data_IF_527109885551
#
_entry.id   IF_527109885551
#
_cell.length_a   1.000
_cell.length_b   1.000
_cell.length_c   1.000
_cell.angle_alpha   90.00
_cell.angle_beta   90.00
_cell.angle_gamma   90.00
#
_symmetry.space_group_name_H-M   'P 1'
#
loop_
_entity.id
_entity.type
_entity.pdbx_description
1 polymer ?
#
# COMPACT_ATOMS: atom_id res chain seq x y z
N UNK A 1 -21.00 13.64 4.19
CA UNK A 1 -20.93 14.74 3.07
C UNK A 1 -21.69 13.55 1.40
N UNK A 2 -22.22 14.31 0.90
CA UNK A 2 -22.60 13.66 -0.64
C UNK A 2 -22.10 14.83 -1.70
N UNK A 3 -21.01 14.66 -2.64
CA UNK A 3 -20.76 15.89 -3.10
C UNK A 3 -21.63 15.54 -4.33
N UNK A 4 -21.74 16.66 -4.70
CA UNK A 4 -22.50 16.63 -6.15
C UNK A 4 -22.06 16.05 -7.82
N UNK A 5 -22.65 15.45 -8.73
CA UNK A 5 -21.45 15.42 -9.26
C UNK A 5 -21.28 16.71 -10.47
N UNK A 6 -19.86 16.46 -10.92
CA UNK A 6 -18.89 17.21 -10.88
C UNK A 6 -17.42 17.12 -11.41
N UNK A 7 -17.11 17.80 -11.62
CA UNK A 7 -15.07 18.16 -11.24
C UNK A 7 -14.74 19.06 -10.83
N UNK A 8 -14.27 18.97 -9.49
CA UNK A 8 -13.80 19.71 -8.19
C UNK A 8 -12.69 19.91 -8.25
N UNK A 9 -11.75 21.36 -8.42
CA UNK A 9 -10.30 21.21 -7.83
C UNK A 9 -9.81 21.31 -6.65
N UNK A 10 -9.33 20.75 -6.24
CA UNK A 10 -9.01 20.76 -4.60
C UNK A 10 -7.01 20.55 -4.34
N UNK A 11 -7.08 22.21 -3.26
CA UNK A 11 -5.99 22.74 -3.20
C UNK A 11 -6.17 21.96 -1.64
N UNK A 12 -4.86 22.06 -1.00
CA UNK A 12 -4.75 21.39 0.20
C UNK A 12 -4.78 20.26 0.78
N UNK A 13 -5.57 19.46 0.08
CA UNK A 13 -6.44 18.36 0.49
C UNK A 13 -7.35 18.47 1.57
N UNK A 14 -8.40 17.30 1.65
CA UNK A 14 -9.54 17.03 2.26
C UNK A 14 -8.84 16.54 3.79
N UNK A 15 -9.29 16.54 4.90
CA UNK A 15 -8.73 16.49 6.19
C UNK A 15 -10.40 15.74 7.10
N UNK A 16 -10.52 14.23 6.43
CA UNK A 16 -11.73 13.05 7.44
C UNK A 16 -11.17 13.11 8.79
N UNK A 17 -11.86 13.85 9.34
CA UNK A 17 -12.14 12.57 11.22
C UNK A 17 -13.15 11.76 11.21
N UNK A 18 -12.81 11.70 13.04
CA UNK A 18 -13.92 10.66 13.64
C UNK A 18 -15.76 10.86 12.28
N UNK A 19 -16.02 9.78 12.23
CA UNK A 19 -17.61 9.54 11.84
C UNK A 19 -17.99 10.06 10.20
N UNK A 20 -16.52 10.86 9.39
CA UNK A 20 -16.70 11.39 8.33
C UNK A 20 -17.33 10.37 6.94
N UNK A 21 -18.13 10.85 6.88
CA UNK A 21 -18.70 9.77 5.13
C UNK A 21 -18.14 11.20 4.15
N UNK A 22 -18.24 10.60 3.09
CA UNK A 22 -17.43 11.49 1.80
C UNK A 22 -18.08 10.37 0.65
N UNK A 23 -18.81 11.04 0.09
CA UNK A 23 -19.27 10.07 -1.02
C UNK A 23 -19.87 11.44 -2.60
N UNK A 24 -20.03 10.76 -3.78
CA UNK A 24 -19.99 11.32 -4.94
C UNK A 24 -19.78 11.06 -6.30
N UNK A 25 -20.98 10.31 -6.44
CA UNK A 25 -20.97 9.60 -7.85
C UNK A 25 -21.15 10.49 -8.80
N UNK A 26 -20.39 10.34 -9.87
CA UNK A 26 -19.88 11.05 -11.00
C UNK A 26 -19.35 12.18 -10.40
N UNK A 27 -18.70 11.96 -8.99
CA UNK A 27 -17.88 13.46 -8.63
C UNK A 27 -16.30 12.63 -9.21
N UNK A 28 -15.53 14.01 -9.36
CA UNK A 28 -14.19 13.82 -9.65
C UNK A 28 -13.53 15.29 -8.71
N UNK A 29 -12.56 14.61 -7.92
CA UNK A 29 -11.72 15.48 -7.05
C UNK A 29 -10.66 15.49 -7.74
N UNK A 30 -9.52 16.87 -7.99
CA UNK A 30 -8.56 16.71 -9.08
C UNK A 30 -8.13 18.06 -8.47
N UNK A 31 -6.32 17.69 -8.87
CA UNK A 31 -5.35 18.76 -8.01
C UNK A 31 -4.64 19.08 -9.61
N UNK A 32 -4.47 19.96 -10.05
CA UNK A 32 -4.05 20.97 -11.28
C UNK A 32 -2.18 21.21 -10.64
N UNK A 33 -1.84 20.78 -9.36
CA UNK A 33 -0.37 20.75 -9.14
C UNK A 33 -0.01 19.77 -8.14
N UNK A 34 1.38 19.25 -8.09
CA UNK A 34 1.55 18.28 -7.55
C UNK A 34 1.58 18.92 -5.91
N UNK A 35 1.05 18.65 -4.95
CA UNK A 35 1.15 19.45 -3.55
C UNK A 35 1.37 17.87 -2.80
N UNK A 36 2.08 18.14 -1.59
CA UNK A 36 2.86 17.56 -0.62
C UNK A 36 1.63 16.90 0.48
N UNK A 37 0.83 17.36 0.13
CA UNK A 37 -0.86 16.90 1.44
C UNK A 37 -1.62 16.00 0.56
N UNK A 38 -1.64 14.73 1.24
CA UNK A 38 -2.54 14.04 0.24
C UNK A 38 -3.86 14.29 -0.07
N UNK A 39 -4.50 14.30 -1.36
CA UNK A 39 -5.82 14.61 -1.57
C UNK A 39 -6.76 14.48 -0.83
N UNK A 40 -7.14 13.40 0.01
CA UNK A 40 -7.75 12.73 0.93
C UNK A 40 -6.69 12.31 2.14
N UNK A 41 -6.24 13.33 3.43
CA UNK A 41 -6.29 12.16 4.75
C UNK A 41 -7.00 11.87 5.42
N UNK A 42 -7.49 10.62 5.67
CA UNK A 42 -8.04 10.10 6.99
C UNK A 42 -7.06 9.85 8.32
N UNK A 43 -8.17 10.87 9.34
CA UNK A 43 -7.07 10.81 10.62
C UNK A 43 -7.71 10.32 11.82
N UNK A 44 -9.07 9.66 11.23
CA UNK A 44 -9.82 9.77 12.57
C UNK A 44 -10.96 7.88 11.92
N UNK A 45 -11.72 7.30 13.05
CA UNK A 45 -12.57 6.35 13.10
C UNK A 45 -13.98 6.45 12.57
N UNK A 46 -14.15 5.38 11.91
CA UNK A 46 -15.58 5.68 11.32
C UNK A 46 -15.69 6.36 9.98
N UNK A 47 -14.78 6.19 9.17
CA UNK A 47 -14.94 7.13 8.35
C UNK A 47 -14.99 6.22 6.80
N UNK A 48 -15.50 6.71 6.07
CA UNK A 48 -16.32 6.19 4.68
C UNK A 48 -16.06 6.90 3.56
N UNK A 49 -14.98 6.39 2.43
CA UNK A 49 -14.95 7.39 1.27
C UNK A 49 -15.51 6.20 -0.17
N UNK A 50 -16.84 6.86 -0.57
CA UNK A 50 -17.13 6.09 -1.92
C UNK A 50 -17.54 6.55 -2.97
N UNK A 51 -17.46 6.03 -3.91
CA UNK A 51 -17.86 6.58 -5.60
C UNK A 51 -17.38 7.85 -6.00
N UNK A 52 -15.94 8.02 -5.70
CA UNK A 52 -15.71 9.16 -6.43
C UNK A 52 -14.19 8.59 -7.29
N UNK A 53 -14.11 9.85 -8.32
CA UNK A 53 -12.73 9.52 -8.89
C UNK A 53 -12.09 10.55 -8.42
N UNK A 54 -10.72 10.08 -8.31
CA UNK A 54 -9.42 11.30 -7.96
C UNK A 54 -8.34 11.02 -8.99
N UNK A 55 -7.98 12.72 -9.42
CA UNK A 55 -7.10 12.89 -10.70
C UNK A 55 -6.05 13.34 -9.95
N UNK A 56 -4.52 12.99 -9.94
CA UNK A 56 -3.63 13.27 -9.63
C UNK A 56 -2.75 13.95 -10.59
N UNK A 57 -1.67 15.23 -10.46
CA UNK A 57 -0.11 15.04 -11.52
C UNK A 57 0.47 13.80 -10.56
N UNK A 58 1.50 14.02 -11.81
CA UNK A 58 2.57 12.85 -11.63
C UNK A 58 3.72 13.71 -10.26
N UNK A 59 4.14 12.81 -9.10
CA UNK A 59 4.76 13.05 -8.21
C UNK A 59 6.03 12.43 -8.07
N UNK A 60 6.68 12.91 -7.38
CA UNK A 60 8.11 12.24 -7.46
C UNK A 60 8.50 12.46 -6.02
N UNK A 61 7.92 12.02 -4.52
CA UNK A 61 8.27 12.49 -3.31
C UNK A 61 9.41 11.45 -2.40
N UNK A 62 10.24 11.71 -2.07
CA UNK A 62 11.40 11.60 -1.17
C UNK A 62 11.42 10.37 -0.63
N UNK A 63 12.40 9.83 -0.22
CA UNK A 63 12.32 8.14 0.70
C UNK A 63 11.45 8.04 1.22
N UNK A 64 11.50 8.78 2.45
CA UNK A 64 10.41 8.97 3.23
C UNK A 64 8.93 9.42 3.31
N UNK A 65 8.76 10.18 2.25
CA UNK A 65 7.29 10.50 1.60
C UNK A 65 6.27 9.82 1.64
N UNK A 66 6.19 8.37 1.62
CA UNK A 66 5.33 7.68 1.44
C UNK A 66 3.80 7.85 1.29
N UNK A 67 3.87 8.86 2.88
CA UNK A 67 2.44 9.39 2.81
C UNK A 67 1.88 10.80 2.24
N UNK A 68 2.63 11.23 1.57
CA UNK A 68 2.68 12.75 1.39
C UNK A 68 2.42 12.25 -0.44
N UNK A 69 1.75 12.97 -1.18
CA UNK A 69 1.29 13.35 -2.86
C UNK A 69 0.40 12.38 -2.92
N UNK A 70 -0.47 11.36 -1.83
CA UNK A 70 -0.92 10.48 -2.45
C UNK A 70 -2.62 10.75 -2.64
N UNK A 71 -3.24 9.78 -3.43
CA UNK A 71 -4.76 10.39 -3.60
C UNK A 71 -5.46 9.66 -2.25
N UNK A 72 -5.22 8.71 -1.22
CA UNK A 72 -5.46 8.59 -0.13
C UNK A 72 -4.48 8.13 0.96
N UNK A 73 -4.26 8.87 1.95
CA UNK A 73 -3.76 8.55 3.05
C UNK A 73 -4.70 8.37 4.48
N UNK A 74 -4.53 7.08 4.60
CA UNK A 74 -4.85 6.57 5.82
C UNK A 74 -4.09 6.65 7.28
N UNK A 75 -4.25 7.66 8.44
CA UNK A 75 -3.06 7.35 9.10
C UNK A 75 -2.36 8.27 9.32
N UNK A 76 -0.64 8.18 10.07
CA UNK A 76 0.21 8.74 9.79
C UNK A 76 1.59 8.51 9.54
N UNK A 77 2.96 8.57 9.82
CA UNK A 77 3.83 7.85 9.49
C UNK A 77 4.64 8.18 10.76
N UNK A 78 4.43 9.62 11.23
CA UNK A 78 5.03 10.10 12.34
C UNK A 78 4.21 10.47 13.29
N UNK A 79 4.04 10.40 14.30
CA UNK A 79 3.35 10.77 15.89
C UNK A 79 4.51 11.41 17.03
N UNK A 80 3.80 12.62 17.98
CA UNK A 80 4.38 13.30 18.71
C UNK A 80 4.25 12.42 20.28
N UNK A 81 3.54 11.74 20.25
CA UNK A 81 3.62 10.72 21.36
C UNK A 81 2.42 9.40 20.98
N UNK A 82 2.27 8.59 21.60
CA UNK A 82 1.64 7.18 21.45
C UNK A 82 0.33 7.89 21.18
N UNK A 83 0.07 7.12 19.73
CA UNK A 83 -1.58 7.64 19.41
C UNK A 83 -2.80 6.56 19.77
N UNK A 84 -3.83 7.39 20.14
CA UNK A 84 -4.92 5.84 19.15
C UNK A 84 -4.99 5.60 17.93
N UNK A 85 -5.55 4.38 18.06
CA UNK A 85 -5.89 3.65 16.61
C UNK A 85 -7.09 3.78 16.27
N UNK A 86 -7.01 4.48 14.95
CA UNK A 86 -8.18 4.68 14.24
C UNK A 86 -9.11 3.61 13.58
N UNK A 87 -9.80 3.36 13.73
CA UNK A 87 -10.39 1.54 12.97
C UNK A 87 -12.08 2.39 12.29
N UNK A 88 -12.38 1.12 11.83
CA UNK A 88 -13.81 1.42 11.21
C UNK A 88 -13.89 2.07 10.00
N UNK A 89 -12.55 1.75 8.97
CA UNK A 89 -12.64 3.13 7.79
C UNK A 89 -12.83 2.02 6.93
N UNK A 90 -13.41 2.47 5.76
CA UNK A 90 -14.27 2.22 4.33
C UNK A 90 -13.51 3.34 3.18
N UNK A 91 -13.15 2.47 2.41
CA UNK A 91 -13.22 3.20 0.65
C UNK A 91 -13.52 1.81 -0.16
N UNK A 92 -14.47 2.61 -1.11
CA UNK A 92 -15.11 1.40 -1.61
C UNK A 92 -15.20 2.38 -3.11
N UNK A 93 -15.27 1.59 -3.90
CA UNK A 93 -15.48 2.45 -5.40
C UNK A 93 -15.33 3.50 -5.93
N UNK A 94 -14.04 3.37 -5.52
CA UNK A 94 -13.00 4.72 -5.61
C UNK A 94 -12.27 4.51 -7.21
N UNK A 95 -12.14 5.63 -7.79
CA UNK A 95 -11.34 5.30 -9.14
C UNK A 95 -10.33 6.60 -8.95
N UNK A 96 -8.78 6.32 -9.11
CA UNK A 96 -7.81 6.78 -9.28
C UNK A 96 -6.81 6.70 -10.65
N UNK A 97 -6.47 8.29 -10.71
CA UNK A 97 -6.16 8.74 -12.15
C UNK A 97 -4.89 8.77 -11.80
N UNK A 98 -3.59 8.72 -12.22
CA UNK A 98 -2.79 9.58 -12.18
C UNK A 98 -1.87 9.37 -13.82
N UNK A 99 -0.98 10.43 -14.15
CA UNK A 99 -0.79 10.60 -15.25
C UNK A 99 0.52 9.41 -15.24
N UNK A 100 0.46 8.24 -16.12
CA UNK A 100 1.57 7.40 -16.22
C UNK A 100 2.12 6.93 -14.61
N UNK A 101 3.89 6.66 -14.72
CA UNK A 101 4.02 5.73 -13.41
C UNK A 101 5.38 7.21 -13.30
N UNK A 102 4.89 6.91 -11.80
CA UNK A 102 6.12 7.90 -10.86
C UNK A 102 6.36 7.47 -9.95
N UNK A 103 6.74 7.56 -8.63
CA UNK A 103 7.24 7.60 -7.32
C UNK A 103 5.98 7.80 -6.39
N UNK A 104 5.01 8.73 -6.18
CA UNK A 104 4.06 8.90 -6.06
C UNK A 104 3.33 7.74 -5.37
N UNK A 105 2.66 7.10 -4.30
CA UNK A 105 1.26 6.09 -4.08
C UNK A 105 0.32 6.87 -4.67
N UNK A 106 -0.77 5.85 -4.45
CA UNK A 106 -1.86 5.92 -4.54
C UNK A 106 -2.89 5.73 -3.70
N UNK A 107 -2.77 5.13 -2.57
CA UNK A 107 -3.67 4.77 -1.42
C UNK A 107 -2.40 4.01 -0.49
N UNK A 108 -2.20 4.80 0.89
CA UNK A 108 -1.00 4.81 2.09
C UNK A 108 -1.91 4.33 3.07
N UNK A 109 -1.84 2.83 3.71
CA UNK A 109 -2.21 3.06 4.78
C UNK A 109 -1.06 2.78 6.04
N UNK A 110 -0.81 4.06 6.89
CA UNK A 110 0.18 4.00 7.27
C UNK A 110 0.18 3.83 9.07
N UNK A 111 0.67 3.52 10.17
CA UNK A 111 0.96 3.44 11.46
C UNK A 111 -0.41 3.10 12.29
N UNK A 112 -0.66 3.30 13.75
CA UNK A 112 -1.68 3.68 14.27
C UNK A 112 -2.90 2.79 13.42
N UNK A 113 -3.02 1.90 12.48
CA UNK A 113 -4.72 1.85 11.98
C UNK A 113 -4.87 0.94 11.93
N UNK A 114 -6.41 0.13 12.17
CA UNK A 114 -7.00 -1.23 11.97
C UNK A 114 -8.43 -1.31 11.19
N UNK A 115 -8.80 -2.34 11.01
CA UNK A 115 -9.87 -2.73 10.82
C UNK A 115 -10.60 -1.59 9.04
N UNK A 116 -9.59 -2.18 8.40
CA UNK A 116 -9.84 -1.32 7.12
C UNK A 116 -10.45 -1.66 6.13
N UNK A 117 -11.51 -1.75 5.61
CA UNK A 117 -11.39 -2.26 4.30
C UNK A 117 -11.77 -1.04 3.15
N UNK A 118 -10.89 -1.82 1.96
CA UNK A 118 -10.95 -1.38 0.57
C UNK A 118 -11.58 -2.22 -0.71
N UNK A 119 -12.40 -1.73 -1.16
CA UNK A 119 -13.30 -2.46 -2.07
C UNK A 119 -13.63 -1.89 -3.39
N UNK A 120 -13.61 -2.60 -4.26
CA UNK A 120 -14.00 -1.99 -5.58
C UNK A 120 -13.47 -1.20 -6.00
N UNK A 121 -11.76 -0.74 -5.90
CA UNK A 121 -11.43 0.08 -6.31
C UNK A 121 -10.40 0.13 -7.40
N UNK A 122 -10.71 1.42 -8.48
CA UNK A 122 -9.42 1.17 -9.25
C UNK A 122 -8.80 1.76 -9.66
N UNK A 123 -7.41 1.56 -10.13
CA UNK A 123 -5.75 2.84 -10.10
C UNK A 123 -5.54 2.89 -11.61
N UNK A 124 -5.22 3.95 -11.61
CA UNK A 124 -4.61 3.99 -13.53
C UNK A 124 -3.62 4.93 -12.93
N UNK A 125 -2.17 4.48 -12.98
CA UNK A 125 -0.69 4.90 -13.12
C UNK A 125 -0.56 4.65 -11.28
N UNK A 126 0.66 6.09 -11.21
CA UNK A 126 1.46 6.17 -10.09
C UNK A 126 2.81 4.99 -9.80
N UNK A 127 3.06 5.54 -8.63
CA UNK A 127 4.31 4.62 -7.83
C UNK A 127 3.82 3.13 -7.63
N UNK A 128 3.10 2.91 -6.06
CA UNK A 128 2.06 2.11 -5.56
C UNK A 128 1.14 2.24 -5.68
N UNK A 129 -0.17 1.13 -6.39
CA UNK A 129 -1.29 1.40 -5.63
C UNK A 129 -1.91 1.19 -4.73
N UNK A 130 -1.06 0.16 -3.84
CA UNK A 130 -1.76 0.12 -2.33
C UNK A 130 -0.26 -0.06 -1.56
N UNK A 131 -0.23 0.84 -0.99
CA UNK A 131 1.02 0.42 0.09
C UNK A 131 0.62 0.32 1.52
N UNK A 132 1.12 -0.33 2.45
CA UNK A 132 0.66 -0.71 3.69
C UNK A 132 2.20 -0.82 4.72
N UNK A 133 2.42 0.40 5.93
CA UNK A 133 3.51 0.39 6.60
C UNK A 133 3.30 1.07 7.60
N UNK A 134 4.45 0.96 8.52
CA UNK A 134 4.58 1.26 9.59
C UNK A 134 4.75 2.60 9.85
N UNK A 135 4.33 2.92 11.47
CA UNK A 135 4.25 4.59 11.88
C UNK A 135 5.26 4.21 13.34
N UNK A 136 5.39 5.65 13.67
CA UNK A 136 6.45 5.73 14.95
C UNK A 136 6.32 6.89 15.75
N UNK A 137 6.81 6.39 17.19
CA UNK A 137 6.86 7.74 17.76
C UNK A 137 7.96 8.57 17.71
N UNK A 138 7.84 9.92 17.34
CA UNK A 138 8.95 10.82 16.86
C UNK A 138 8.66 11.87 15.76
N UNK A 139 9.78 13.05 15.58
CA UNK A 139 9.52 13.76 14.41
C UNK A 139 10.20 13.40 12.81
N UNK A 140 11.06 12.20 12.99
CA UNK A 140 11.29 11.81 11.61
C UNK A 140 11.76 10.49 11.96
N UNK A 141 12.59 9.52 10.97
CA UNK A 141 13.53 8.30 11.18
C UNK A 141 14.73 8.09 12.16
N UNK A 142 15.09 9.38 12.04
CA UNK A 142 16.82 9.37 13.18
C UNK A 142 15.95 10.08 14.18
N UNK A 143 14.64 10.18 14.71
CA UNK A 143 14.51 10.63 16.01
C UNK A 143 13.19 9.43 16.63
N UNK A 144 13.07 8.75 15.72
CA UNK A 144 12.41 7.53 16.51
C UNK A 144 12.48 6.97 17.76
N UNK A 145 11.96 7.37 18.95
CA UNK A 145 12.33 7.07 20.22
C UNK A 145 11.42 6.40 20.81
N UNK A 146 10.57 6.19 20.22
CA UNK A 146 9.18 5.04 21.25
C UNK A 146 8.56 4.10 20.06
N UNK A 147 7.50 3.27 20.49
CA UNK A 147 6.85 2.30 19.64
C UNK A 147 6.65 2.43 18.33
N UNK A 148 7.34 1.12 17.52
CA UNK A 148 6.44 1.25 16.20
C UNK A 148 5.06 0.43 15.85
N UNK A 149 4.36 1.46 14.88
CA UNK A 149 3.03 0.85 15.07
C UNK A 149 2.65 0.57 13.84
N UNK A 150 1.66 -0.58 13.93
CA UNK A 150 1.76 -1.54 12.65
C UNK A 150 0.48 -1.84 12.62
N UNK A 151 0.02 -1.49 11.18
CA UNK A 151 -1.21 -1.62 10.34
C UNK A 151 -1.83 -3.10 10.41
N UNK A 152 -3.23 -3.33 11.17
CA UNK A 152 -3.41 -4.85 10.81
C UNK A 152 -4.94 -5.01 10.80
N UNK A 153 -5.60 -6.21 10.53
CA UNK A 153 -7.21 -6.37 10.35
C UNK A 153 -7.60 -5.69 9.48
N UNK A 154 -7.21 -5.82 8.63
CA UNK A 154 -7.19 -5.14 6.90
C UNK A 154 -7.32 -6.24 5.89
N UNK A 155 -8.57 -5.45 4.67
CA UNK A 155 -9.17 -6.66 3.81
C UNK A 155 -8.40 -5.61 2.57
N UNK A 156 -8.30 -5.78 1.49
CA UNK A 156 -8.45 -5.39 -0.18
C UNK A 156 -9.06 -6.41 -0.94
N UNK A 157 -10.28 -5.93 -1.52
CA UNK A 157 -11.01 -6.87 -2.13
C UNK A 157 -11.37 -6.12 -3.50
N UNK A 158 -11.31 -6.90 -4.58
CA UNK A 158 -11.62 -6.09 -6.14
C UNK A 158 -10.67 -4.98 -6.57
N UNK A 159 -9.44 -5.01 -6.13
CA UNK A 159 -9.13 -3.75 -6.27
C UNK A 159 -8.29 -4.24 -8.50
N UNK A 160 -8.00 -3.28 -8.82
CA UNK A 160 -7.86 -3.39 -9.88
C UNK A 160 -6.79 -2.44 -10.24
N UNK A 161 -5.73 -2.58 -10.91
CA UNK A 161 -4.37 -1.85 -11.16
C UNK A 161 -4.34 -1.71 -12.74
N UNK A 162 -3.79 -1.03 -12.88
CA UNK A 162 -3.26 -0.62 -14.64
C UNK A 162 -2.37 0.22 -15.13
N UNK A 163 -0.97 -0.32 -15.71
CA UNK A 163 0.08 0.86 -15.46
C UNK A 163 0.54 1.57 -14.39
N UNK A 164 0.87 1.09 -13.35
CA UNK A 164 1.88 1.49 -11.86
C UNK A 164 2.73 1.01 -11.98
N UNK A 165 3.65 0.92 -11.31
CA UNK A 165 5.08 0.61 -11.05
C UNK A 165 5.05 -1.12 -9.86
N UNK A 166 4.25 -0.26 -9.03
CA UNK A 166 3.68 -1.65 -8.39
C UNK A 166 2.07 -1.75 -7.72
N UNK A 167 1.51 -3.06 -7.67
CA UNK A 167 0.67 -3.04 -7.00
C UNK A 167 0.29 -2.75 -5.11
N UNK A 168 1.33 -3.84 -4.76
CA UNK A 168 1.01 -3.54 -3.62
C UNK A 168 2.76 -3.78 -2.95
N UNK A 169 2.75 -2.60 -1.77
CA UNK A 169 3.81 -2.88 -0.81
C UNK A 169 3.24 -3.69 0.42
N UNK A 170 3.07 -4.08 1.16
CA UNK A 170 2.39 -4.99 2.45
C UNK A 170 4.07 -4.71 3.19
N UNK A 171 4.19 -3.83 3.84
CA UNK A 171 5.56 -3.64 4.78
C UNK A 171 5.40 -3.77 6.02
N UNK A 172 5.61 -4.60 7.41
CA UNK A 172 5.22 -4.58 8.53
C UNK A 172 3.76 -4.92 8.82
N UNK A 173 3.50 -5.80 8.52
CA UNK A 173 1.36 -5.70 8.50
C UNK A 173 1.11 -7.01 9.62
N UNK A 174 0.46 -7.56 10.13
CA UNK A 174 -0.34 -8.46 10.04
C UNK A 174 -1.43 -8.75 10.36
N UNK A 175 -2.31 -10.13 9.83
CA UNK A 175 -3.84 -9.95 9.72
C UNK A 175 -4.61 -9.45 8.36
N UNK A 176 -4.32 -9.55 7.34
CA UNK A 176 -4.30 -8.76 6.25
C UNK A 176 -4.91 -9.96 5.32
N UNK A 177 -5.83 -9.86 4.57
CA UNK A 177 -6.58 -10.35 3.61
C UNK A 177 -6.54 -9.76 1.92
N UNK A 178 -6.14 -10.29 1.33
CA UNK A 178 -5.75 -9.43 -0.53
C UNK A 178 -6.58 -10.78 -1.20
N UNK A 179 -7.85 -9.84 -1.85
CA UNK A 179 -8.53 -11.08 -2.59
C UNK A 179 -8.93 -10.36 -4.50
N UNK A 180 -9.40 -11.40 -5.01
CA UNK A 180 -10.09 -10.71 -6.21
C UNK A 180 -9.36 -9.85 -6.82
N UNK A 181 -7.98 -9.50 -7.04
CA UNK A 181 -6.73 -8.74 -7.77
C UNK A 181 -6.63 -8.51 -8.88
N UNK A 182 -7.05 -7.58 -9.48
CA UNK A 182 -6.57 -7.65 -10.77
C UNK A 182 -5.51 -7.00 -11.46
N UNK A 183 -4.31 -7.13 -12.07
CA UNK A 183 -3.13 -6.25 -12.10
C UNK A 183 -2.97 -6.21 -13.86
N UNK A 184 -2.74 -5.12 -14.53
CA UNK A 184 -2.41 -5.21 -15.89
C UNK A 184 -0.99 -4.07 -16.21
N UNK A 185 -0.06 -4.66 -16.62
CA UNK A 185 0.81 -3.81 -17.17
C UNK A 185 1.95 -3.02 -15.51
N UNK A 186 2.20 -4.14 -14.35
CA UNK A 186 2.53 -3.28 -13.36
C UNK A 186 3.95 -4.08 -13.82
N UNK A 187 4.75 -3.62 -12.67
CA UNK A 187 6.32 -3.86 -12.61
C UNK A 187 6.64 -4.90 -11.54
N UNK A 188 5.51 -4.71 -10.14
CA UNK A 188 5.51 -5.57 -8.99
C UNK A 188 4.17 -5.71 -9.19
N UNK A 189 3.74 -6.86 -8.97
CA UNK A 189 2.44 -7.03 -8.28
C UNK A 189 2.45 -7.36 -6.99
N UNK A 190 3.41 -8.06 -5.83
CA UNK A 190 3.48 -8.09 -4.73
C UNK A 190 4.65 -8.03 -4.23
N UNK A 191 4.88 -6.96 -3.09
CA UNK A 191 6.18 -6.48 -2.55
C UNK A 191 5.85 -7.11 -0.86
N UNK A 192 6.18 -7.99 0.21
CA UNK A 192 6.01 -8.11 1.15
C UNK A 192 7.18 -8.22 2.30
N UNK A 193 7.80 -7.44 2.82
CA UNK A 193 8.67 -6.87 3.92
C UNK A 193 8.49 -7.01 5.41
N UNK A 194 9.32 -7.46 6.17
CA UNK A 194 9.08 -7.26 7.62
C UNK A 194 9.27 -5.85 8.15
N UNK A 195 9.29 -4.83 6.96
CA UNK A 195 9.49 -3.72 6.78
C UNK A 195 10.69 -3.46 7.86
N UNK A 196 11.11 -2.12 7.95
CA UNK A 196 13.00 -1.50 8.03
C UNK A 196 13.37 -1.90 9.49
N UNK A 197 12.35 -1.69 10.77
CA UNK A 197 13.15 -1.65 11.84
C UNK A 197 12.56 -3.13 12.92
N UNK A 198 11.77 -4.10 11.97
CA UNK A 198 12.09 -5.75 12.34
C UNK A 198 11.91 -5.71 14.00
N UNK A 199 10.62 -4.86 14.65
CA UNK A 199 10.31 -5.64 16.05
C UNK A 199 11.19 -4.77 16.85
N UNK A 200 12.24 -3.56 16.73
CA UNK A 200 13.37 -2.94 17.40
C UNK A 200 12.45 -2.27 18.77
N UNK A 201 11.04 -2.15 18.13
CA UNK A 201 10.05 -0.92 18.63
C UNK A 201 8.69 -1.41 18.61
N UNK A 202 9.00 -2.63 18.63
CA UNK A 202 7.27 -3.68 18.85
C UNK A 202 6.67 -2.75 19.97
N UNK A 203 5.28 -2.77 19.93
CA UNK A 203 4.45 -2.62 21.07
C UNK A 203 4.53 -3.90 22.03
N UNK A 204 4.55 -4.25 23.36
CA UNK A 204 4.84 -5.45 23.76
C UNK A 204 3.24 -5.66 24.02
N UNK A 205 2.28 -5.12 23.65
CA UNK A 205 0.98 -5.62 23.80
C UNK A 205 0.36 -5.89 22.25
N UNK A 206 1.16 -6.03 21.03
CA UNK A 206 0.17 -6.48 20.11
C UNK A 206 0.27 -7.92 20.12
N UNK A 207 -1.12 -8.39 19.92
CA UNK A 207 -1.37 -9.71 20.05
C UNK A 207 -0.34 -10.89 19.54
N UNK A 208 -0.16 -10.33 17.63
CA UNK A 208 0.03 -11.03 17.30
C UNK A 208 1.59 -10.19 16.43
N UNK A 209 2.15 -11.07 16.07
CA UNK A 209 3.77 -10.17 15.68
C UNK A 209 3.27 -9.86 14.11
N UNK A 210 4.45 -8.89 14.08
CA UNK A 210 4.51 -8.54 12.45
C UNK A 210 4.55 -10.04 11.54
N UNK A 211 3.95 -9.89 10.24
CA UNK A 211 3.92 -10.58 9.76
C UNK A 211 3.15 -12.09 9.64
N UNK A 212 2.70 -12.22 10.15
CA UNK A 212 1.39 -13.03 10.43
C UNK A 212 0.07 -13.23 10.02
N UNK A 213 -0.23 -13.95 9.50
CA UNK A 213 -1.66 -14.09 9.35
C UNK A 213 -2.21 -13.61 7.80
N UNK A 214 -1.01 -13.64 6.75
CA UNK A 214 -1.43 -12.32 5.41
C UNK A 214 -1.68 -14.18 4.77
N UNK A 215 -3.25 -13.42 4.01
CA UNK A 215 -3.83 -14.28 3.26
C UNK A 215 -4.09 -13.54 1.91
N UNK A 216 -3.64 -14.23 0.52
CA UNK A 216 -3.71 -13.60 -0.82
C UNK A 216 -3.82 -14.59 -1.66
N UNK A 217 -5.42 -14.00 -2.00
CA UNK A 217 -6.30 -15.14 -3.08
C UNK A 217 -6.70 -14.52 -3.81
N UNK A 218 -6.60 -15.08 -4.80
CA UNK A 218 -7.86 -14.72 -6.65
C UNK A 218 -6.81 -13.52 -7.10
N UNK A 219 -5.68 -13.91 -7.51
CA UNK A 219 -5.04 -12.87 -7.92
C UNK A 219 -5.15 -13.28 -10.03
N UNK A 220 -4.82 -11.98 -10.35
CA UNK A 220 -4.47 -11.95 -11.84
C UNK A 220 -3.59 -10.99 -11.79
N UNK A 221 -1.66 -11.12 -12.70
CA UNK A 221 -1.07 -10.13 -12.43
C UNK A 221 -0.18 -10.18 -13.85
N UNK A 222 -0.91 -8.87 -14.55
CA UNK A 222 -0.10 -8.45 -15.72
C UNK A 222 1.34 -7.86 -15.36
N UNK A 223 2.39 -8.97 -15.56
CA UNK A 223 4.09 -7.95 -14.84
C UNK A 223 4.72 -8.19 -15.89
N UNK A 224 5.40 -6.88 -15.66
CA UNK A 224 5.59 -6.12 -16.97
C UNK A 224 7.50 -5.67 -16.69
N UNK A 225 7.37 -5.97 -15.41
CA UNK A 225 8.46 -5.40 -14.83
C UNK A 225 10.14 -6.68 -15.04
N UNK A 226 10.99 -6.15 -14.73
CA UNK A 226 12.56 -6.66 -15.28
C UNK A 226 13.19 -7.64 -14.28
N UNK A 227 12.33 -7.58 -12.60
CA UNK A 227 13.01 -8.40 -11.48
C UNK A 227 12.16 -9.45 -11.15
N UNK A 228 10.85 -9.13 -10.21
CA UNK A 228 10.35 -9.84 -9.97
C UNK A 228 8.02 -10.00 -10.15
N UNK A 229 7.85 -10.40 -10.29
CA UNK A 229 6.16 -10.21 -10.01
C UNK A 229 5.92 -10.36 -8.27
N UNK A 230 6.60 -11.31 -7.44
CA UNK A 230 6.60 -11.19 -6.52
C UNK A 230 7.39 -11.46 -5.40
N UNK A 231 7.79 -10.62 -4.55
CA UNK A 231 9.16 -10.58 -3.62
C UNK A 231 8.12 -11.35 -2.09
N UNK A 232 8.91 -11.94 -1.22
CA UNK A 232 8.54 -12.17 -0.16
C UNK A 232 9.86 -12.50 0.79
N UNK A 233 10.07 -11.32 1.18
CA UNK A 233 11.21 -10.88 2.00
C UNK A 233 11.05 -10.96 3.11
N UNK A 234 11.63 -12.38 4.13
CA UNK A 234 11.84 -12.02 5.71
C UNK A 234 13.32 -11.31 6.03
N UNK A 235 13.41 -10.59 5.46
CA UNK A 235 14.43 -9.51 6.02
C UNK A 235 14.32 -8.13 6.03
N UNK A 236 14.67 -7.28 6.39
CA UNK A 236 14.72 -5.89 6.47
C UNK A 236 16.19 -5.20 6.71
N UNK A 237 16.04 -4.03 6.27
CA UNK A 237 17.42 -3.51 6.82
C UNK A 237 16.76 -1.84 7.63
N UNK A 238 17.49 -1.65 9.06
CA UNK A 238 16.94 -0.36 9.66
C UNK A 238 17.26 0.87 9.00
N UNK A 239 16.46 1.85 9.09
CA UNK A 239 16.67 2.91 8.82
C UNK A 239 16.86 3.91 9.18
N UNK A 240 17.03 3.29 11.16
CA UNK A 240 17.48 4.39 12.21
C UNK A 240 19.09 3.66 11.80
N UNK A 241 19.61 2.73 12.12
CA UNK A 241 20.80 2.33 12.19
C UNK A 241 22.17 1.88 11.53
N UNK A 242 20.94 1.05 9.81
CA UNK A 242 21.10 0.41 8.82
C UNK A 242 21.39 -1.12 9.09
N UNK A 243 21.10 -1.50 9.97
CA UNK A 243 21.36 -3.21 10.54
C UNK A 243 20.42 -3.91 10.22
N UNK A 244 20.65 -5.13 9.61
CA UNK A 244 20.05 -6.21 8.75
C UNK A 244 19.56 -7.15 9.76
N UNK A 245 18.42 -7.55 9.66
CA UNK A 245 17.27 -8.05 10.74
C UNK A 245 16.76 -9.59 9.94
N UNK A 246 16.67 -10.88 10.25
CA UNK A 246 15.70 -11.55 9.25
C UNK A 246 14.30 -11.56 10.17
N UNK A 247 13.28 -11.75 9.86
CA UNK A 247 12.08 -12.12 10.61
C UNK A 247 11.12 -13.33 9.46
N UNK A 248 10.92 -14.19 10.01
CA UNK A 248 9.99 -15.46 8.49
C UNK A 248 8.55 -14.96 9.07
N UNK A 249 8.01 -14.92 8.08
CA UNK A 249 6.27 -14.76 7.87
C UNK A 249 5.89 -16.31 8.65
N UNK A 250 4.88 -16.01 8.72
CA UNK A 250 3.76 -17.13 10.03
C UNK A 250 2.36 -16.69 9.09
N UNK A 251 2.06 -18.09 8.79
CA UNK A 251 1.10 -18.48 8.30
C UNK A 251 0.35 -16.89 7.16
N UNK A 252 1.59 -17.16 6.11
CA UNK A 252 1.56 -16.62 5.05
C UNK A 252 0.63 -17.41 3.63
N UNK A 253 -0.17 -16.88 3.39
CA UNK A 253 -0.73 -18.04 2.01
C UNK A 253 -0.92 -17.27 1.01
N UNK A 254 -0.10 -17.25 -0.27
CA UNK A 254 -0.51 -17.19 -1.56
C UNK A 254 -1.04 -18.32 -2.40
N UNK A 255 -2.58 -17.87 -2.55
CA UNK A 255 -3.34 -19.08 -3.12
C UNK A 255 -4.39 -18.22 -4.72
N UNK A 256 -4.35 -19.48 -5.71
CA UNK A 256 -4.72 -18.81 -6.77
C UNK A 256 -4.16 -18.12 -7.27
N UNK A 257 -2.88 -17.65 -6.99
CA UNK A 257 -2.54 -16.32 -7.81
C UNK A 257 -1.85 -16.74 -9.35
N UNK A 258 -2.74 -16.20 -10.36
CA UNK A 258 -2.06 -15.96 -11.78
C UNK A 258 -0.84 -14.70 -12.36
N UNK A 259 0.31 -15.23 -12.59
CA UNK A 259 1.26 -13.97 -13.25
C UNK A 259 1.17 -14.60 -14.35
N UNK A 260 0.82 -13.58 -15.21
CA UNK A 260 0.81 -13.42 -16.44
C UNK A 260 2.26 -12.46 -17.02
N UNK A 261 3.11 -13.23 -18.21
CA UNK A 261 4.44 -11.85 -18.26
C UNK A 261 3.81 -11.31 -19.61
N UNK A 262 4.22 -10.23 -19.37
CA UNK A 262 4.23 -9.28 -19.97
C UNK A 262 5.34 -8.80 -20.94
N UNK A 263 5.59 -8.13 -21.95
CA UNK A 263 7.14 -7.65 -22.57
C UNK A 263 7.42 -7.05 -21.57
N UNK A 264 8.74 -6.48 -21.19
CA UNK A 264 9.16 -5.57 -20.44
C UNK A 264 8.70 -4.43 -20.71
N UNK A 265 9.17 -3.32 -20.01
CA UNK A 265 8.25 -1.67 -20.07
C UNK A 265 9.47 -1.03 -19.76
N UNK A 266 10.57 -1.38 -18.71
CA UNK A 266 11.62 -0.73 -18.11
C UNK A 266 12.56 -0.02 -18.92
N UNK A 267 12.47 1.11 -19.77
CA UNK A 267 13.64 1.77 -19.94
C UNK A 267 14.33 1.46 -21.20
N UNK A 268 13.90 0.44 -21.77
CA UNK A 268 14.75 0.19 -22.68
C UNK A 268 15.69 -0.84 -23.08
N UNK A 269 15.91 -1.26 -21.69
CA UNK A 269 17.23 -1.76 -21.15
C UNK A 269 16.54 -3.60 -21.75
N UNK A 270 17.53 -4.22 -21.50
CA UNK A 270 17.18 -5.69 -21.80
C UNK A 270 16.69 -6.35 -20.36
N UNK A 271 15.82 -7.03 -20.07
CA UNK A 271 15.31 -7.57 -18.63
C UNK A 271 16.58 -8.20 -18.03
N UNK A 272 16.61 -7.89 -16.55
CA UNK A 272 17.26 -8.17 -15.35
C UNK A 272 18.22 -9.48 -15.79
N UNK A 273 19.50 -9.75 -15.53
CA UNK A 273 20.19 -10.82 -15.08
C UNK A 273 18.92 -11.29 -14.21
N UNK A 274 18.69 -12.53 -13.86
CA UNK A 274 18.35 -13.21 -12.66
C UNK A 274 16.62 -12.57 -12.57
N UNK A 275 15.69 -12.13 -13.77
CA UNK A 275 14.05 -12.06 -13.65
C UNK A 275 13.64 -13.01 -13.36
N UNK A 276 12.57 -13.32 -12.22
CA UNK A 276 12.29 -13.99 -11.44
C UNK A 276 10.99 -13.64 -11.41
N UNK A 277 9.54 -14.65 -11.40
CA UNK A 277 8.47 -14.11 -11.22
C UNK A 277 7.90 -14.08 -9.91
N UNK A 278 8.45 -15.03 -9.08
CA UNK A 278 8.67 -15.17 -7.86
C UNK A 278 10.09 -15.21 -7.19
N UNK A 279 10.12 -14.51 -6.08
CA UNK A 279 11.18 -14.10 -4.85
C UNK A 279 10.97 -14.41 -3.41
N UNK A 280 11.81 -15.36 -3.21
CA UNK A 280 11.48 -15.44 -1.69
C UNK A 280 12.83 -15.45 -0.92
N UNK A 281 12.92 -14.68 0.18
CA UNK A 281 14.66 -14.54 0.40
C UNK A 281 14.30 -14.29 2.38
N UNK A 282 14.76 -15.44 2.96
CA UNK A 282 14.76 -15.40 4.34
C UNK A 282 13.51 -15.77 4.91
N UNK A 283 12.36 -16.05 4.54
CA UNK A 283 11.06 -15.75 4.50
C UNK A 283 10.19 -16.67 5.55
N UNK A 284 10.76 -17.81 5.35
CA UNK A 284 10.31 -18.86 6.07
C UNK A 284 9.59 -19.72 5.26
N UNK A 285 8.69 -20.84 5.63
CA UNK A 285 7.91 -21.47 5.47
C UNK A 285 7.14 -20.29 4.18
N UNK A 286 6.92 -20.76 3.26
CA UNK A 286 5.82 -19.55 2.31
C UNK A 286 4.61 -20.62 1.46
N UNK A 287 3.23 -20.44 1.66
CA UNK A 287 2.47 -21.47 1.23
C UNK A 287 1.96 -20.91 -0.13
N UNK A 288 2.78 -21.33 -1.46
CA UNK A 288 2.27 -21.48 -2.85
C UNK A 288 1.63 -22.50 -3.44
N UNK A 289 0.13 -22.43 -3.04
CA UNK A 289 -0.52 -23.52 -3.33
C UNK A 289 -1.19 -22.73 -4.33
N UNK A 290 -1.30 -23.55 -5.33
CA UNK A 290 -2.48 -23.08 -6.76
C UNK A 290 -1.51 -21.72 -7.40
N UNK A 291 -0.92 -21.31 -7.33
CA UNK A 291 0.36 -20.18 -7.99
C UNK A 291 0.92 -20.50 -9.23
N UNK A 292 0.89 -19.74 -10.16
CA UNK A 292 0.88 -20.36 -11.68
C UNK A 292 1.27 -19.41 -12.35
N UNK A 293 2.47 -20.06 -13.30
CA UNK A 293 3.06 -18.46 -14.04
C UNK A 293 2.96 -18.98 -15.65
N UNK A 294 2.55 -17.96 -16.04
CA UNK A 294 1.70 -18.04 -17.91
C UNK A 294 2.67 -18.92 -18.63
N UNK A 295 3.02 -19.12 -20.07
CA UNK A 295 3.81 -19.27 -21.03
C UNK A 295 3.94 -17.22 -21.03
#
# INVERSE_FOLDING_TARGET
MVLPAGSYPITAGLVLTDNWSLSGSGTTLWRPEAEASPLIAVLGSGVTVTDLTLELPDASPGPHDGAEWTAITIGRYFYAEQPEWIEQIVVRRVVIRRAGRCAANNITLIGAVREVLLSDITVHGGGTAFIAHWGAVGAGVSDITGHSLHPHHFQVDGLRVCDAFEAFCLSSVYDVEVRDVRCERVEIGFRLLPGDNTDRYRDPGAEMGINQGLSIHGCDIGWCGDLYAIRVAGWGRSEVDGAVTTRAFVDLDLRDVTIRPLPVVVARQPPRPGRRPIVVEDAGSVDLAGVRVLP
#
